data_IF_874121253129
#
_entry.id   IF_874121253129
#
_cell.length_a   1.000
_cell.length_b   1.000
_cell.length_c   1.000
_cell.angle_alpha   90.00
_cell.angle_beta   90.00
_cell.angle_gamma   90.00
#
_symmetry.space_group_name_H-M   'P 1'
#
loop_
_entity.id
_entity.type
_entity.pdbx_description
1 polymer ?
#
# COMPACT_ATOMS: atom_id res chain seq x y z
N UNK A 1 -9.87 5.95 -14.24
CA UNK A 1 -9.62 6.54 -12.98
C UNK A 1 -9.75 5.92 -11.64
N UNK A 2 -8.01 5.46 -11.05
CA UNK A 2 -8.23 4.76 -10.17
C UNK A 2 -8.81 4.40 -8.90
N UNK A 3 -9.06 3.02 -8.69
CA UNK A 3 -10.83 3.05 -7.47
C UNK A 3 -10.53 1.92 -6.48
N UNK A 4 -11.41 2.48 -5.68
CA UNK A 4 -11.62 1.10 -4.07
C UNK A 4 -12.66 0.93 -4.58
N UNK A 5 -13.27 -0.54 -4.70
CA UNK A 5 -14.37 -1.01 -4.91
C UNK A 5 -15.02 -0.94 -3.87
N UNK A 6 -14.79 -2.00 -2.46
CA UNK A 6 -15.32 -1.94 -1.33
C UNK A 6 -14.52 -1.42 -0.28
N UNK A 7 -14.90 -0.88 0.85
CA UNK A 7 -14.54 -0.93 2.34
C UNK A 7 -13.21 -1.91 2.39
N UNK A 8 -12.09 -1.41 3.15
CA UNK A 8 -11.44 -2.27 3.87
C UNK A 8 -12.01 -2.68 5.55
N UNK A 9 -11.89 -3.88 5.22
CA UNK A 9 -12.32 -4.43 6.89
C UNK A 9 -11.35 -5.47 7.43
N UNK A 10 -10.65 -4.45 8.67
CA UNK A 10 -9.62 -5.47 9.19
C UNK A 10 -10.01 -5.63 10.61
N UNK A 11 -9.43 -6.99 10.91
CA UNK A 11 -9.32 -7.85 12.59
C UNK A 11 -8.33 -7.17 12.66
N UNK A 12 -8.19 -7.58 14.11
CA UNK A 12 -7.24 -7.35 14.75
C UNK A 12 -7.21 -8.04 16.10
N UNK A 13 -6.19 -9.46 15.26
CA UNK A 13 -6.20 -10.56 16.54
C UNK A 13 -5.60 -10.48 17.63
N UNK A 14 -4.24 -9.25 17.72
CA UNK A 14 -3.29 -8.83 18.74
C UNK A 14 -2.25 -8.22 18.48
N UNK A 15 -1.78 -7.39 18.96
CA UNK A 15 -0.36 -6.57 19.16
C UNK A 15 -0.02 -5.57 18.09
N UNK A 16 -0.63 -4.74 17.58
CA UNK A 16 -0.86 -3.54 16.12
C UNK A 16 -0.71 -4.52 14.74
N UNK A 17 -1.00 -6.11 15.15
CA UNK A 17 -0.98 -6.77 13.58
C UNK A 17 -2.31 -6.49 12.96
N UNK A 18 -3.09 -6.49 11.62
CA UNK A 18 -4.29 -6.14 11.35
C UNK A 18 -4.34 -7.43 10.15
N UNK A 19 -5.44 -7.79 10.18
CA UNK A 19 -5.94 -9.00 9.28
C UNK A 19 -6.62 -8.48 8.34
N UNK A 20 -6.92 -8.19 7.24
CA UNK A 20 -7.68 -8.36 6.05
C UNK A 20 -8.74 -9.24 6.31
N UNK A 21 -10.31 -8.93 6.65
CA UNK A 21 -11.08 -9.65 6.67
C UNK A 21 -11.62 -10.16 5.07
N UNK A 22 -11.65 -8.93 4.55
CA UNK A 22 -12.46 -9.46 3.24
C UNK A 22 -11.62 -8.74 2.14
N UNK A 23 -11.47 -9.59 1.11
CA UNK A 23 -10.25 -9.20 -0.15
C UNK A 23 -10.43 -7.67 -0.36
N UNK A 24 -9.50 -6.45 -0.45
CA UNK A 24 -9.48 -5.32 -1.32
C UNK A 24 -8.72 -5.09 -2.41
N UNK A 25 -9.19 -4.32 -3.42
CA UNK A 25 -9.34 -4.66 -4.49
C UNK A 25 -8.53 -3.31 -5.03
N UNK A 26 -7.50 -2.57 -6.00
CA UNK A 26 -7.14 -1.61 -6.24
C UNK A 26 -7.13 -1.64 -7.81
N UNK A 27 -7.93 -0.75 -8.26
CA UNK A 27 -8.07 -0.85 -9.99
C UNK A 27 -7.47 0.33 -10.39
N UNK A 28 -6.12 0.11 -11.53
CA UNK A 28 -5.43 1.11 -12.02
C UNK A 28 -6.13 1.57 -13.53
N UNK A 29 -7.34 1.04 -13.46
CA UNK A 29 -7.72 1.09 -15.26
C UNK A 29 -9.21 1.27 -15.02
N UNK A 30 -9.85 1.55 -15.92
CA UNK A 30 -11.27 1.52 -15.89
C UNK A 30 -11.90 0.51 -16.72
N UNK A 31 -11.21 -0.02 -17.26
CA UNK A 31 -11.62 -1.39 -18.13
C UNK A 31 -11.16 -2.59 -17.54
N UNK A 32 -10.79 -2.27 -15.93
CA UNK A 32 -10.30 -3.62 -15.24
C UNK A 32 -9.04 -4.39 -15.65
N UNK A 33 -8.57 -4.21 -16.66
CA UNK A 33 -7.31 -4.91 -17.50
C UNK A 33 -6.08 -4.57 -16.45
N UNK A 34 -5.84 -3.80 -15.22
CA UNK A 34 -5.05 -3.82 -14.20
C UNK A 34 -5.56 -4.07 -12.87
N UNK A 35 -5.59 -5.06 -12.51
CA UNK A 35 -6.24 -4.81 -10.54
C UNK A 35 -5.05 -5.82 -9.79
N UNK A 36 -4.65 -4.88 -8.49
CA UNK A 36 -4.41 -5.24 -7.45
C UNK A 36 -5.21 -5.89 -6.52
N UNK A 37 -4.96 -7.46 -6.12
CA UNK A 37 -6.33 -7.99 -4.85
C UNK A 37 -5.11 -8.49 -4.05
N UNK A 38 -5.74 -7.81 -2.83
CA UNK A 38 -5.13 -8.13 -1.45
C UNK A 38 -6.01 -9.59 -0.95
N UNK A 39 -5.62 -10.77 -0.35
CA UNK A 39 -6.56 -11.66 -0.25
C UNK A 39 -6.78 -11.72 1.20
N UNK A 40 -8.17 -12.06 1.51
CA UNK A 40 -8.25 -12.14 3.05
C UNK A 40 -6.84 -13.01 3.91
N UNK A 41 -6.99 -12.59 4.95
CA UNK A 41 -6.27 -13.29 5.66
C UNK A 41 -4.69 -12.34 5.81
N UNK A 42 -4.76 -11.37 4.72
CA UNK A 42 -2.98 -10.86 4.56
C UNK A 42 -2.98 -10.67 5.85
N UNK A 43 -1.66 -10.96 6.27
CA UNK A 43 -1.26 -9.23 7.59
C UNK A 43 -0.61 -8.55 7.35
N UNK A 44 -1.09 -7.14 7.32
CA UNK A 44 -0.77 -6.16 7.19
C UNK A 44 -0.26 -4.74 8.63
N UNK A 45 1.01 -4.13 8.45
CA UNK A 45 1.17 -3.12 9.45
C UNK A 45 1.45 -1.50 9.11
N UNK A 46 0.68 -1.18 8.82
CA UNK A 46 -0.35 0.34 8.48
C UNK A 46 1.11 1.48 9.38
N UNK A 47 2.15 0.55 10.45
CA UNK A 47 2.89 1.30 11.47
C UNK A 47 3.88 1.21 11.32
N UNK A 48 4.44 0.91 9.97
CA UNK A 48 5.92 0.75 9.64
C UNK A 48 6.47 2.04 9.20
N UNK A 49 5.71 3.02 8.46
CA UNK A 49 5.92 4.79 8.23
C UNK A 49 6.57 5.64 9.51
N UNK A 50 6.81 6.10 9.77
CA UNK A 50 8.01 6.89 10.96
C UNK A 50 7.22 7.55 11.21
N UNK A 51 7.00 7.85 12.69
CA UNK A 51 5.50 8.46 13.32
C UNK A 51 5.89 10.00 13.03
N UNK A 52 6.90 9.77 12.95
CA UNK A 52 6.70 12.29 12.03
C UNK A 52 6.21 12.12 10.95
N UNK A 53 5.37 11.19 9.96
CA UNK A 53 5.01 11.19 9.19
C UNK A 53 3.36 11.04 9.17
N UNK A 54 2.78 9.90 10.33
CA UNK A 54 1.44 10.33 10.86
C UNK A 54 0.75 11.30 11.08
N UNK A 55 1.56 12.67 10.99
CA UNK A 55 0.53 13.99 11.14
C UNK A 55 0.77 14.60 9.78
N UNK A 56 1.15 13.83 8.96
CA UNK A 56 0.72 14.04 7.01
C UNK A 56 -0.55 12.97 6.68
N UNK A 57 -0.11 12.01 7.23
CA UNK A 57 -0.72 10.73 6.31
C UNK A 57 -0.93 10.42 7.81
N UNK A 58 -2.22 9.78 8.07
CA UNK A 58 -2.79 8.60 9.16
C UNK A 58 -2.29 7.17 8.72
N UNK A 59 -1.53 6.39 9.57
CA UNK A 59 -1.08 5.18 9.15
C UNK A 59 -2.00 4.27 8.37
N UNK A 60 -3.08 4.38 9.17
CA UNK A 60 -4.25 3.83 8.28
C UNK A 60 -4.94 4.01 7.11
N UNK A 61 -5.17 2.85 6.17
CA UNK A 61 -5.07 3.57 4.97
C UNK A 61 -5.57 2.10 3.93
N UNK A 62 -6.49 2.32 3.19
CA UNK A 62 -6.48 0.85 1.96
C UNK A 62 -5.26 0.97 1.38
N UNK A 63 -4.31 2.49 0.97
CA UNK A 63 -3.17 2.36 0.60
C UNK A 63 -2.33 1.77 0.92
N UNK A 64 -1.88 1.80 2.45
CA UNK A 64 -0.82 1.26 3.20
C UNK A 64 -1.12 -0.61 2.86
N UNK A 65 -2.12 -1.27 2.93
CA UNK A 65 -2.75 -2.17 3.16
C UNK A 65 -1.72 -2.75 1.60
N UNK A 66 -2.36 -2.14 0.51
CA UNK A 66 -2.04 -2.44 -0.72
C UNK A 66 -0.41 -2.29 -0.72
N UNK A 67 0.49 -1.18 -0.45
CA UNK A 67 1.58 -0.99 -0.40
C UNK A 67 2.22 -2.30 0.15
N UNK A 68 1.51 -2.55 1.55
CA UNK A 68 2.33 -3.69 2.32
C UNK A 68 2.60 -4.84 1.22
N UNK A 69 1.24 -5.35 0.93
CA UNK A 69 0.61 -6.57 0.11
C UNK A 69 2.20 -6.56 -1.17
N UNK A 70 2.03 -4.93 -1.77
CA UNK A 70 2.86 -5.65 -3.11
C UNK A 70 4.56 -5.18 -2.39
N UNK A 71 4.96 -4.78 -1.59
CA UNK A 71 6.26 -4.81 -0.58
C UNK A 71 6.75 -6.17 0.15
N UNK A 72 6.18 -6.91 0.35
CA UNK A 72 6.16 -7.67 1.05
C UNK A 72 6.28 -9.25 0.23
N UNK A 73 5.39 -9.81 -0.81
CA UNK A 73 5.12 -10.32 -1.85
C UNK A 73 5.66 -10.13 -2.88
N UNK A 74 6.62 -8.85 -3.35
CA UNK A 74 7.30 -8.56 -4.09
C UNK A 74 6.96 -8.75 -5.59
N UNK A 75 5.76 -8.20 -5.69
CA UNK A 75 4.80 -8.55 -6.75
C UNK A 75 4.81 -7.51 -7.72
N UNK A 76 5.90 -6.11 -7.97
CA UNK A 76 5.79 -5.51 -8.57
C UNK A 76 7.33 -4.84 -8.44
N UNK A 77 7.89 -4.50 -9.54
CA UNK A 77 9.18 -3.81 -9.12
C UNK A 77 9.18 -2.73 -8.37
N UNK A 78 10.19 -1.66 -6.84
CA UNK A 78 9.85 -0.72 -6.51
C UNK A 78 9.14 0.20 -7.21
N UNK A 79 10.00 0.45 -8.13
CA UNK A 79 9.83 1.54 -9.24
C UNK A 79 8.18 1.62 -9.78
N UNK A 80 7.59 0.74 -9.75
CA UNK A 80 5.83 0.43 -10.30
C UNK A 80 4.92 0.24 -8.51
N UNK A 81 5.66 0.04 -7.25
CA UNK A 81 5.10 0.06 -6.08
C UNK A 81 4.55 1.34 -6.10
N UNK A 82 5.86 1.84 -5.87
CA UNK A 82 5.89 3.65 -5.09
C UNK A 82 4.92 4.54 -6.07
N UNK A 83 4.79 4.31 -7.47
CA UNK A 83 3.40 4.90 -8.01
C UNK A 83 2.07 4.63 -7.65
N UNK A 84 2.38 3.50 -7.86
CA UNK A 84 0.83 2.44 -6.85
C UNK A 84 0.34 3.26 -6.00
N UNK A 85 1.01 2.97 -4.99
CA UNK A 85 1.04 3.53 -3.81
C UNK A 85 0.55 5.51 -3.41
N UNK A 86 1.42 6.33 -4.69
CA UNK A 86 0.68 7.31 -4.68
C UNK A 86 -0.25 8.06 -5.25
N UNK A 87 -0.77 7.11 -6.41
CA UNK A 87 -2.21 6.70 -7.07
C UNK A 87 -3.32 6.59 -5.84
N UNK A 88 -2.94 5.54 -5.48
CA UNK A 88 -3.58 5.36 -4.05
C UNK A 88 -4.41 6.43 -3.16
N UNK A 89 -3.40 7.06 -3.24
CA UNK A 89 -3.60 8.32 -1.98
C UNK A 89 -4.61 9.68 -2.92
N UNK A 90 -4.13 9.74 -4.24
CA UNK A 90 -5.11 10.36 -4.95
C UNK A 90 -6.58 10.84 -5.08
N UNK A 91 -6.92 9.18 -4.66
CA UNK A 91 -8.69 8.63 -4.44
C UNK A 91 -8.98 9.31 -3.79
N UNK A 92 -8.81 9.10 -2.21
CA UNK A 92 -9.37 9.96 -1.07
C UNK A 92 -8.98 11.56 -1.02
N UNK A 93 -8.58 11.93 -1.94
CA UNK A 93 -8.14 13.52 -2.30
C UNK A 93 -7.16 13.99 -1.44
N UNK A 94 -5.99 13.34 -1.35
CA UNK A 94 -4.96 13.47 -0.56
C UNK A 94 -4.51 15.03 -1.33
N UNK A 95 -3.77 15.72 -0.63
CA UNK A 95 -3.42 17.12 -1.38
C UNK A 95 -1.82 16.70 -2.26
N UNK A 96 -1.85 16.92 -3.17
CA UNK A 96 -0.36 16.51 -4.37
C UNK A 96 0.61 16.64 -3.22
N UNK A 97 1.24 18.11 -2.13
CA UNK A 97 2.23 18.14 -2.15
C UNK A 97 2.12 17.33 -0.50
N UNK A 98 1.34 16.72 0.22
CA UNK A 98 1.49 15.55 0.98
C UNK A 98 2.14 14.05 0.29
N UNK A 99 1.38 14.02 -0.78
CA UNK A 99 2.10 12.81 -1.74
C UNK A 99 3.37 12.85 -2.19
N UNK A 100 3.70 13.95 -2.10
CA UNK A 100 5.09 14.08 -2.62
C UNK A 100 6.12 13.96 -1.80
N UNK A 101 5.42 14.55 -0.43
CA UNK A 101 6.83 14.27 0.66
C UNK A 101 6.77 13.00 1.14
N UNK A 102 5.20 12.11 0.85
CA UNK A 102 5.51 10.62 1.09
C UNK A 102 6.17 10.02 0.16
N UNK A 103 5.98 10.29 -0.64
CA UNK A 103 6.55 9.47 -2.26
C UNK A 103 8.34 9.46 -1.82
N UNK A 104 8.69 10.42 -1.09
CA UNK A 104 10.50 10.92 -0.98
C UNK A 104 10.80 9.99 0.37
N UNK A 105 9.60 10.09 1.35
CA UNK A 105 9.49 9.14 2.70
C UNK A 105 10.04 7.51 2.37
N UNK A 106 9.06 7.26 1.24
CA UNK A 106 8.91 6.02 1.11
C UNK A 106 10.37 5.70 0.12
N UNK A 107 10.35 6.06 -1.01
CA UNK A 107 11.58 6.14 -1.47
C UNK A 107 13.05 6.06 -0.76
N UNK A 108 13.28 6.95 0.35
CA UNK A 108 14.25 6.49 1.13
C UNK A 108 14.70 5.93 2.41
N UNK A 109 13.32 5.66 2.84
CA UNK A 109 13.23 4.39 3.69
C UNK A 109 12.32 3.06 3.57
N UNK A 110 11.80 2.75 2.45
CA UNK A 110 11.19 1.95 1.79
C UNK A 110 12.46 0.97 1.18
N UNK A 111 12.71 -0.09 2.17
CA UNK A 111 13.32 -1.24 1.54
C UNK A 111 12.72 -2.74 0.84
N UNK A 112 11.35 -2.68 1.82
CA UNK A 112 10.92 -4.41 1.70
C UNK A 112 11.62 -5.42 1.15
N UNK A 113 11.41 -6.36 0.65
CA UNK A 113 11.72 -7.57 0.31
C UNK A 113 12.53 -7.38 -1.16
N UNK A 114 12.03 -6.12 -1.81
CA UNK A 114 12.80 -5.54 -2.49
C UNK A 114 14.23 -5.80 -2.80
N UNK A 115 15.17 -6.03 -1.60
CA UNK A 115 16.83 -5.78 -1.47
C UNK A 115 17.23 -7.75 -1.89
N UNK A 116 15.97 -8.26 -1.78
CA UNK A 116 16.28 -9.95 -2.14
C UNK A 116 16.54 -9.77 -3.54
N UNK A 117 17.58 -9.80 -4.42
CA UNK A 117 17.73 -9.78 -5.57
C UNK A 117 17.09 -11.62 -5.86
N UNK A 118 15.73 -11.01 -6.69
CA UNK A 118 15.85 -12.21 -7.31
C UNK A 118 16.56 -12.84 -8.23
N UNK A 119 16.93 -14.14 -8.04
CA UNK A 119 17.60 -14.56 -8.94
C UNK A 119 16.86 -15.20 -9.87
N UNK A 120 16.56 -15.07 -11.07
CA UNK A 120 15.89 -15.23 -12.00
C UNK A 120 16.75 -16.62 -12.13
N UNK A 121 16.24 -17.58 -11.84
CA UNK A 121 16.96 -18.94 -12.33
C UNK A 121 16.42 -19.83 -13.73
#
# INVERSE_FOLDING_TARGET
>A
MSRFTTPAILEMPGHYNWHVYEPLAFYLSDDNSNVISVPAGFVTDPASVPRIFWTLLPPDGKASIIHDYLYDNALRIRNEADPIFLDEMTVPGVPKWKITVIYWAVRVFGRGNYGKRIKIA
#
